data_IF_342353594753
#
_entry.id   IF_342353594753
#
_cell.length_a   1.000
_cell.length_b   1.000
_cell.length_c   1.000
_cell.angle_alpha   90.00
_cell.angle_beta   90.00
_cell.angle_gamma   90.00
#
_symmetry.space_group_name_H-M   'P 1'
#
loop_
_entity.id
_entity.type
_entity.pdbx_description
1 polymer ?
#
# COMPACT_ATOMS: atom_id res chain seq x y z
N UNK A 1 48.12 -44.55 13.78
CA UNK A 1 47.84 -44.21 12.85
C UNK A 1 45.67 -43.83 12.96
N UNK A 2 45.72 -42.52 13.39
CA UNK A 2 44.35 -42.22 13.62
C UNK A 2 44.18 -41.25 12.38
N UNK A 3 43.04 -42.14 12.13
CA UNK A 3 41.96 -41.54 10.59
C UNK A 3 40.73 -40.98 11.00
N UNK A 4 41.34 -39.46 10.57
CA UNK A 4 40.21 -38.35 10.49
C UNK A 4 39.50 -38.57 9.02
N UNK A 5 37.86 -38.91 9.39
CA UNK A 5 36.79 -38.58 9.21
C UNK A 5 36.28 -37.25 8.88
N UNK A 6 36.51 -37.35 7.42
CA UNK A 6 35.88 -35.42 7.08
C UNK A 6 34.49 -36.06 7.36
N UNK A 7 33.73 -34.59 7.83
CA UNK A 7 32.02 -34.72 8.52
C UNK A 7 31.99 -33.95 7.12
N UNK A 8 31.14 -34.04 6.18
CA UNK A 8 30.39 -33.25 4.89
C UNK A 8 29.17 -32.55 5.90
N UNK A 9 29.39 -31.25 6.09
CA UNK A 9 28.19 -30.55 6.39
C UNK A 9 27.48 -30.16 5.35
N UNK A 10 25.99 -30.55 5.26
CA UNK A 10 25.12 -31.02 4.25
C UNK A 10 24.78 -29.04 4.29
N UNK A 11 25.09 -28.46 3.53
CA UNK A 11 24.24 -26.95 3.97
C UNK A 11 22.81 -26.98 2.95
N UNK A 12 21.93 -27.04 4.30
CA UNK A 12 20.55 -26.88 3.50
C UNK A 12 20.13 -25.75 3.12
N UNK A 13 20.25 -24.98 1.65
CA UNK A 13 19.62 -24.09 1.36
C UNK A 13 18.29 -24.36 1.71
N UNK A 14 17.61 -23.32 2.31
CA UNK A 14 15.78 -23.33 2.56
C UNK A 14 15.54 -22.37 1.22
N UNK A 15 14.84 -22.79 0.15
CA UNK A 15 14.44 -22.05 -0.68
C UNK A 15 12.97 -21.47 -0.31
N UNK A 16 13.31 -20.45 0.62
CA UNK A 16 12.43 -19.41 0.75
C UNK A 16 11.39 -19.41 -0.29
N UNK A 17 10.02 -19.82 -0.48
CA UNK A 17 9.25 -19.72 -1.75
C UNK A 17 8.95 -18.23 -2.22
N UNK A 18 9.26 -17.52 -3.03
CA UNK A 18 8.35 -16.27 -3.24
C UNK A 18 6.84 -16.31 -2.42
N UNK A 19 6.15 -15.61 -1.56
CA UNK A 19 4.92 -15.33 -1.53
C UNK A 19 4.68 -14.12 -1.85
N UNK A 20 3.21 -14.29 -2.73
CA UNK A 20 2.86 -13.00 -3.24
C UNK A 20 2.52 -11.56 -2.15
N UNK A 21 2.83 -10.44 -2.75
CA UNK A 21 3.12 -9.24 -1.74
C UNK A 21 1.80 -9.25 -1.21
N UNK A 22 1.88 -8.65 0.23
CA UNK A 22 0.49 -8.03 1.19
C UNK A 22 0.33 -6.76 0.32
N UNK A 23 -0.75 -6.72 -0.27
CA UNK A 23 -1.56 -5.07 -0.58
C UNK A 23 -1.98 -4.46 0.59
N UNK A 24 -1.72 -3.43 0.74
CA UNK A 24 -2.04 -2.53 1.97
C UNK A 24 -3.01 -1.04 1.54
N UNK A 25 -4.17 -1.14 1.48
CA UNK A 25 -4.98 -0.63 0.54
C UNK A 25 -5.64 1.12 1.77
N UNK A 26 -5.19 1.79 1.35
CA UNK A 26 -5.88 3.33 2.12
C UNK A 26 -6.17 4.71 1.34
N UNK A 27 -7.06 4.89 1.94
CA UNK A 27 -7.95 6.34 1.00
C UNK A 27 -6.76 7.13 1.40
N UNK A 28 -6.77 8.79 0.55
CA UNK A 28 -6.36 9.58 0.59
C UNK A 28 -6.63 10.47 1.83
N UNK A 29 -5.75 11.35 2.16
CA UNK A 29 -5.85 11.95 3.19
C UNK A 29 -7.07 12.98 3.03
N UNK A 30 -7.56 14.26 4.23
CA UNK A 30 -8.76 14.87 4.41
C UNK A 30 -8.67 16.12 3.01
N UNK A 31 -10.06 16.16 2.48
CA UNK A 31 -10.25 17.23 1.78
C UNK A 31 -10.76 18.32 1.79
N UNK A 32 -9.86 19.41 1.37
CA UNK A 32 -10.98 21.07 1.60
C UNK A 32 -12.39 20.90 1.27
N UNK A 33 -13.07 21.85 2.02
CA UNK A 33 -14.36 21.92 2.64
C UNK A 33 -15.31 22.30 1.30
N UNK A 34 -14.33 23.33 0.56
CA UNK A 34 -14.97 23.88 -0.74
C UNK A 34 -14.70 23.26 -1.68
N UNK A 35 -14.39 22.28 -1.80
CA UNK A 35 -13.87 21.56 -2.74
C UNK A 35 -13.13 22.05 -3.92
N UNK A 36 -12.24 22.37 -3.47
CA UNK A 36 -10.80 22.83 -4.20
C UNK A 36 -9.58 20.87 -4.14
N UNK A 37 -8.64 21.76 -5.37
CA UNK A 37 -7.71 20.19 -5.14
C UNK A 37 -7.04 20.56 -3.74
N UNK A 38 -6.13 19.35 -3.89
CA UNK A 38 -5.13 18.97 -2.78
C UNK A 38 -5.95 18.44 -1.52
N UNK A 39 -5.00 18.48 -0.69
CA UNK A 39 -4.85 17.93 0.63
C UNK A 39 -5.13 19.45 1.59
N UNK A 40 -6.13 19.22 2.96
CA UNK A 40 -6.69 20.24 3.79
C UNK A 40 -5.32 20.37 4.82
N UNK A 41 -5.71 20.84 5.97
CA UNK A 41 -4.69 20.78 7.07
C UNK A 41 -4.49 19.65 7.83
N UNK A 42 -5.38 19.18 7.85
CA UNK A 42 -5.85 17.35 8.67
C UNK A 42 -4.82 16.61 7.74
N UNK A 43 -5.59 16.48 6.40
CA UNK A 43 -4.79 15.57 5.60
C UNK A 43 -3.48 15.59 5.21
N UNK A 44 -3.13 17.10 5.48
CA UNK A 44 -1.00 17.56 5.42
C UNK A 44 -0.51 16.86 6.91
N UNK A 45 -1.56 16.66 7.92
CA UNK A 45 -0.71 16.13 9.48
C UNK A 45 -1.08 14.65 9.03
N UNK A 46 -2.03 14.07 8.24
CA UNK A 46 -2.18 12.12 7.75
C UNK A 46 -0.71 12.08 7.37
N UNK A 47 -0.23 12.41 6.12
CA UNK A 47 0.55 12.20 5.74
C UNK A 47 2.27 12.17 5.90
N UNK A 48 1.75 13.09 7.10
CA UNK A 48 2.85 13.35 8.14
C UNK A 48 3.08 11.99 8.85
N UNK A 49 2.07 11.42 9.38
CA UNK A 49 1.71 10.52 10.35
C UNK A 49 1.97 9.34 9.34
N UNK A 50 1.28 8.97 8.34
CA UNK A 50 1.55 7.52 7.36
C UNK A 50 3.25 7.37 7.86
N UNK A 51 4.01 8.32 7.85
CA UNK A 51 5.57 8.03 7.59
C UNK A 51 5.79 7.53 9.00
N UNK A 52 5.23 7.30 10.64
CA UNK A 52 5.29 6.60 11.11
C UNK A 52 4.42 5.30 10.88
N UNK A 53 3.67 5.22 10.40
CA UNK A 53 2.73 3.86 10.38
C UNK A 53 3.28 2.80 9.21
N UNK A 54 3.10 3.52 8.01
CA UNK A 54 3.97 2.65 7.06
C UNK A 54 5.92 2.29 7.14
N UNK A 55 6.59 3.85 7.88
CA UNK A 55 7.93 3.69 7.82
C UNK A 55 8.44 2.30 8.00
N UNK A 56 10.00 2.37 7.59
CA UNK A 56 11.19 1.83 7.57
C UNK A 56 10.90 0.33 8.72
N UNK A 57 10.57 1.03 10.43
CA UNK A 57 10.42 0.08 11.81
C UNK A 57 9.10 -0.37 11.93
N UNK A 58 8.47 -0.20 11.03
CA UNK A 58 6.77 -0.55 11.24
C UNK A 58 6.44 -2.21 11.06
N UNK A 59 7.28 -2.69 10.61
CA UNK A 59 7.26 -3.80 10.11
C UNK A 59 5.74 -4.30 8.82
N UNK A 60 5.09 -3.31 8.44
CA UNK A 60 4.70 -3.71 6.69
C UNK A 60 5.55 -3.86 5.81
N UNK A 61 6.69 -3.25 5.58
CA UNK A 61 7.70 -3.87 4.55
C UNK A 61 7.41 -3.19 3.39
N UNK A 62 6.90 -1.86 3.43
CA UNK A 62 6.92 -1.09 2.22
C UNK A 62 7.67 -0.87 1.59
N UNK A 63 7.50 -1.74 0.05
CA UNK A 63 8.50 -1.54 -0.87
C UNK A 63 8.50 -0.54 -2.40
N UNK A 64 6.94 -0.69 -2.48
CA UNK A 64 6.13 0.19 -3.85
C UNK A 64 4.95 1.03 -3.39
N UNK A 65 4.65 2.08 -3.62
CA UNK A 65 3.66 2.74 -3.04
C UNK A 65 2.95 3.24 -5.08
N UNK A 66 2.00 2.66 -4.56
CA UNK A 66 0.62 3.26 -5.39
C UNK A 66 0.07 4.49 -5.46
N UNK A 67 -0.22 5.46 -6.11
CA UNK A 67 -1.29 6.17 -6.32
C UNK A 67 -1.99 6.40 -7.50
N UNK A 68 -2.86 6.99 -7.77
CA UNK A 68 -3.57 7.07 -9.04
C UNK A 68 -3.06 8.52 -9.78
N UNK A 69 -3.14 8.51 -10.94
CA UNK A 69 -2.68 9.19 -11.58
C UNK A 69 -3.19 10.90 -11.81
N UNK A 70 -2.55 11.82 -10.97
CA UNK A 70 -2.78 13.33 -10.81
C UNK A 70 -3.19 13.78 -12.21
N UNK A 71 -4.14 14.90 -12.69
CA UNK A 71 -4.54 15.28 -14.00
C UNK A 71 -3.82 16.65 -13.62
N UNK A 72 -3.33 17.35 -14.70
CA UNK A 72 -2.38 18.35 -15.38
C UNK A 72 -3.10 19.77 -14.70
N UNK A 73 -4.44 19.63 -14.06
CA UNK A 73 -5.20 20.62 -14.01
C UNK A 73 -5.42 20.41 -12.30
N UNK A 74 -4.47 19.63 -11.49
CA UNK A 74 -4.45 19.44 -9.90
C UNK A 74 -5.66 18.43 -9.35
N UNK A 75 -6.26 18.07 -10.59
CA UNK A 75 -7.75 17.37 -9.66
C UNK A 75 -6.61 15.69 -9.61
N UNK A 76 -7.24 14.88 -8.65
CA UNK A 76 -6.67 13.49 -8.37
C UNK A 76 -5.40 13.74 -8.05
N UNK A 77 -4.82 14.70 -7.44
CA UNK A 77 -3.63 14.92 -6.86
C UNK A 77 -3.23 14.19 -5.11
N UNK A 78 -4.41 14.26 -4.69
CA UNK A 78 -4.33 13.98 -3.45
C UNK A 78 -3.99 12.42 -2.74
N UNK A 79 -3.85 11.62 -3.22
CA UNK A 79 -3.16 10.37 -3.00
C UNK A 79 -1.98 10.30 -3.55
N UNK A 80 -1.19 10.78 -4.32
CA UNK A 80 0.00 11.48 -4.31
C UNK A 80 0.44 11.78 -3.19
N UNK A 81 -0.14 13.29 -3.03
CA UNK A 81 0.20 14.13 -1.74
C UNK A 81 0.49 13.64 -0.41
N UNK A 82 -0.51 12.62 0.02
CA UNK A 82 -0.60 11.62 0.84
C UNK A 82 0.38 10.74 1.32
N UNK A 83 0.52 10.15 0.20
CA UNK A 83 1.77 9.11 0.57
C UNK A 83 3.29 9.90 -0.29
N UNK A 84 3.70 10.67 -0.82
CA UNK A 84 4.68 11.27 -0.91
C UNK A 84 5.35 11.67 0.42
N UNK A 85 5.62 12.15 1.15
CA UNK A 85 6.49 12.00 2.40
C UNK A 85 6.99 10.79 2.79
N UNK A 86 6.02 9.65 3.28
CA UNK A 86 6.60 8.43 3.59
C UNK A 86 7.22 7.64 2.00
N UNK A 87 7.06 7.93 1.15
CA UNK A 87 7.98 7.34 0.01
C UNK A 87 9.53 8.06 0.26
N UNK A 88 9.33 9.28 -0.20
CA UNK A 88 10.64 9.84 0.11
C UNK A 88 11.56 9.53 1.32
N UNK A 89 10.94 9.31 2.54
CA UNK A 89 11.30 8.63 3.46
C UNK A 89 12.33 7.31 3.26
N UNK A 90 11.18 6.21 2.49
CA UNK A 90 12.01 4.82 2.52
C UNK A 90 12.08 4.76 1.02
N UNK A 91 13.00 5.84 0.41
CA UNK A 91 13.36 6.54 -0.78
C UNK A 91 13.11 5.68 -1.78
N UNK A 92 11.94 5.74 -2.06
CA UNK A 92 10.78 5.30 -2.99
C UNK A 92 10.70 6.08 -4.22
N UNK A 93 10.20 5.41 -5.39
CA UNK A 93 9.34 6.64 -5.92
C UNK A 93 7.80 6.01 -6.34
N UNK A 94 6.79 6.97 -5.75
CA UNK A 94 5.25 6.75 -6.48
C UNK A 94 5.39 6.40 -7.74
N UNK A 95 4.67 4.92 -8.03
CA UNK A 95 4.45 4.44 -9.25
C UNK A 95 2.70 5.16 -9.54
N UNK A 96 2.80 6.17 -10.35
CA UNK A 96 1.45 7.44 -10.70
C UNK A 96 0.89 6.47 -12.09
N UNK A 97 1.32 5.57 -12.93
CA UNK A 97 1.11 4.87 -14.10
C UNK A 97 -0.35 4.64 -14.79
N UNK A 98 -1.42 4.61 -13.02
CA UNK A 98 -2.37 3.86 -13.67
C UNK A 98 -3.44 5.42 -13.15
N UNK A 99 -4.85 5.51 -14.12
CA UNK A 99 -5.51 5.76 -13.85
C UNK A 99 -6.75 5.70 -13.14
N UNK A 100 -7.35 6.80 -12.14
CA UNK A 100 -8.22 6.40 -11.02
C UNK A 100 -9.42 5.49 -11.45
N UNK A 101 -9.76 4.97 -12.66
CA UNK A 101 -11.20 4.24 -13.27
C UNK A 101 -10.16 3.05 -13.98
N UNK A 102 -8.97 2.84 -13.94
CA UNK A 102 -8.31 1.79 -14.18
C UNK A 102 -7.82 0.32 -13.72
N UNK A 103 -8.91 -0.23 -12.47
CA UNK A 103 -8.35 -1.51 -11.63
C UNK A 103 -7.80 -2.32 -12.04
N UNK A 104 -7.41 -2.59 -13.49
CA UNK A 104 -7.33 -3.49 -14.08
C UNK A 104 -5.58 -3.29 -14.12
N UNK A 105 -5.40 -1.52 -15.04
CA UNK A 105 -3.84 -1.59 -14.72
C UNK A 105 -3.14 -1.96 -13.32
N UNK A 106 -3.94 -1.48 -12.18
CA UNK A 106 -3.54 -1.70 -11.03
C UNK A 106 -2.97 -3.51 -10.77
N UNK A 107 -3.37 -3.86 -11.14
CA UNK A 107 -3.85 -5.25 -10.87
C UNK A 107 -2.74 -6.19 -11.76
N UNK A 108 -2.29 -5.52 -12.86
CA UNK A 108 -1.67 -5.72 -14.09
C UNK A 108 0.11 -5.49 -13.06
N UNK A 109 -0.25 -3.83 -12.62
CA UNK A 109 1.30 -3.74 -11.82
C UNK A 109 1.28 -4.64 -10.42
N UNK A 110 0.57 -5.03 -9.81
CA UNK A 110 0.64 -6.39 -8.65
C UNK A 110 1.11 -7.38 -9.17
N UNK A 111 0.59 -8.25 -10.18
CA UNK A 111 0.40 -9.21 -10.78
C UNK A 111 2.44 -9.31 -11.53
N UNK A 112 2.53 -8.11 -11.68
CA UNK A 112 4.39 -8.16 -12.39
C UNK A 112 4.73 -7.46 -11.54
N UNK A 113 4.67 -7.35 -10.07
CA UNK A 113 5.54 -6.46 -9.22
C UNK A 113 6.49 -8.22 -8.72
N UNK A 114 7.91 -8.26 -9.01
CA UNK A 114 8.82 -8.80 -8.48
C UNK A 114 9.40 -8.36 -7.46
N UNK A 115 8.85 -8.05 -6.55
CA UNK A 115 9.62 -7.99 -5.20
C UNK A 115 10.02 -9.31 -4.31
N UNK A 116 11.20 -9.01 -3.88
CA UNK A 116 12.28 -9.96 -3.25
C UNK A 116 11.96 -9.73 -1.83
N UNK A 117 11.82 -11.21 -1.42
CA UNK A 117 11.92 -11.40 -0.06
C UNK A 117 10.15 -11.26 0.52
N UNK A 118 10.09 -10.12 1.94
CA UNK A 118 9.09 -9.59 2.34
C UNK A 118 8.94 -8.48 1.61
N UNK A 119 8.98 -8.06 0.21
CA UNK A 119 8.25 -6.95 -0.02
C UNK A 119 6.28 -6.67 -0.09
N UNK A 120 6.43 -5.53 0.34
CA UNK A 120 4.67 -5.20 0.16
C UNK A 120 3.91 -4.32 -0.85
N UNK A 121 3.66 -4.03 -0.78
CA UNK A 121 2.65 -3.03 -1.82
C UNK A 121 1.31 -1.85 -0.87
N UNK A 122 1.76 -0.59 -1.19
CA UNK A 122 0.60 0.51 -0.22
C UNK A 122 0.14 1.02 -1.61
N UNK A 123 -1.32 0.80 -1.83
CA UNK A 123 -2.02 1.90 -2.66
C UNK A 123 -2.70 2.61 -1.59
N UNK A 124 -2.82 4.22 -2.33
CA UNK A 124 -3.12 5.30 -1.51
C UNK A 124 -4.11 5.58 -3.04
N UNK A 125 -5.74 5.61 -2.43
CA UNK A 125 -6.38 6.07 -4.34
C UNK A 125 -7.67 6.75 -3.41
N UNK A 126 -8.48 7.18 -4.15
CA UNK A 126 -9.43 8.02 -4.13
C UNK A 126 -10.91 6.39 -3.77
N UNK A 127 -11.56 6.64 -2.63
CA UNK A 127 -12.37 5.56 -1.74
C UNK A 127 -13.22 4.75 -2.84
N UNK A 128 -14.18 5.83 -3.55
CA UNK A 128 -14.95 5.21 -4.48
C UNK A 128 -14.19 3.93 -5.66
N UNK A 129 -12.87 4.21 -5.43
CA UNK A 129 -12.43 3.39 -6.69
C UNK A 129 -11.44 2.00 -6.02
N UNK A 130 -11.41 2.23 -5.01
CA UNK A 130 -10.84 0.98 -4.03
C UNK A 130 -11.47 -0.37 -3.66
N UNK A 131 -12.83 -0.13 -3.79
CA UNK A 131 -13.34 -1.23 -4.03
C UNK A 131 -13.22 -2.08 -5.20
N UNK A 132 -13.29 -1.28 -6.19
CA UNK A 132 -12.92 -1.78 -7.75
C UNK A 132 -12.05 -2.70 -8.11
N UNK A 133 -10.93 -1.78 -7.51
CA UNK A 133 -9.28 -2.59 -7.35
C UNK A 133 -9.38 -3.68 -6.86
N UNK A 134 -9.93 -3.64 -5.24
CA UNK A 134 -9.62 -5.25 -4.44
C UNK A 134 -10.96 -6.38 -5.39
N UNK A 135 -11.95 -5.75 -5.82
CA UNK A 135 -12.64 -6.81 -7.06
C UNK A 135 -12.03 -7.26 -7.93
N UNK A 136 -11.22 -6.27 -8.63
CA UNK A 136 -10.69 -6.23 -10.32
C UNK A 136 -9.20 -7.47 -9.47
N UNK A 137 -8.64 -7.56 -7.96
CA UNK A 137 -7.67 -8.51 -7.94
C UNK A 137 -8.46 -9.77 -7.48
N UNK A 138 -9.08 -10.26 -6.95
CA UNK A 138 -10.16 -11.28 -7.38
C UNK A 138 -11.25 -11.90 -5.83
N UNK A 139 -11.23 -10.40 -5.10
CA UNK A 139 -12.32 -10.53 -3.91
C UNK A 139 -13.49 -9.75 -4.75
N UNK A 140 -14.15 -11.01 -4.97
CA UNK A 140 -15.96 -10.94 -5.86
C UNK A 140 -16.83 -10.31 -4.87
N UNK A 141 -17.06 -10.29 -3.54
CA UNK A 141 -17.60 -9.75 -2.50
C UNK A 141 -16.93 -8.55 -1.96
N UNK A 142 -15.92 -7.68 -2.39
CA UNK A 142 -15.34 -6.45 -1.88
C UNK A 142 -16.11 -5.68 -1.12
N UNK A 143 -16.11 -5.43 0.13
CA UNK A 143 -16.75 -3.97 0.52
C UNK A 143 -16.94 -2.47 0.59
N UNK A 144 -17.58 -1.58 0.42
CA UNK A 144 -17.37 -0.37 -0.20
C UNK A 144 -16.72 -0.07 0.78
N UNK A 145 -15.60 1.26 0.69
CA UNK A 145 -14.66 1.94 1.75
C UNK A 145 -15.75 2.90 2.58
N UNK A 146 -15.70 2.98 3.50
CA UNK A 146 -16.42 4.23 4.44
C UNK A 146 -16.17 5.48 3.80
N UNK A 147 -17.22 6.31 3.52
CA UNK A 147 -17.57 7.69 3.02
C UNK A 147 -16.83 8.91 4.02
N UNK A 148 -16.77 8.19 5.10
CA UNK A 148 -16.57 9.16 6.68
C UNK A 148 -15.72 8.94 6.67
N UNK A 149 -15.04 7.84 6.60
CA UNK A 149 -13.69 7.38 7.07
C UNK A 149 -12.71 7.92 6.07
N UNK A 150 -11.44 8.06 6.96
CA UNK A 150 -9.94 7.94 6.28
C UNK A 150 -8.75 7.32 7.14
N UNK A 151 -9.13 6.84 7.92
CA UNK A 151 -7.95 6.13 8.56
C UNK A 151 -7.65 4.68 8.21
N UNK A 152 -8.71 4.00 7.81
CA UNK A 152 -8.76 2.70 7.38
C UNK A 152 -7.62 1.81 6.72
N UNK A 153 -6.66 0.87 7.05
CA UNK A 153 -5.91 0.39 6.58
C UNK A 153 -6.86 -1.34 6.08
N UNK A 154 -6.96 -1.30 4.57
CA UNK A 154 -7.22 -2.52 3.96
C UNK A 154 -5.87 -3.50 3.86
N UNK A 155 -5.86 -4.90 4.26
CA UNK A 155 -4.94 -5.87 4.21
C UNK A 155 -4.97 -6.78 3.51
N UNK A 156 -4.96 -7.26 1.79
CA UNK A 156 -5.30 -7.55 1.12
C UNK A 156 -4.38 -8.56 0.48
N UNK A 157 -3.73 -10.08 1.06
CA UNK A 157 -2.68 -11.21 0.98
C UNK A 157 -2.83 -11.58 -0.14
N UNK A 158 -2.07 -12.12 -0.54
CA UNK A 158 -2.23 -12.85 -1.57
C UNK A 158 -2.90 -14.52 -2.00
N UNK A 159 -3.52 -15.22 -2.28
CA UNK A 159 -4.06 -14.79 -3.58
C UNK A 159 -4.86 -14.33 -4.18
N UNK A 160 -5.23 -13.09 -3.06
CA UNK A 160 -6.15 -11.33 -2.94
C UNK A 160 -7.75 -11.48 -3.53
N UNK A 161 -8.16 -12.81 -2.44
CA UNK A 161 -9.57 -13.27 -2.73
C UNK A 161 -10.20 -12.77 -1.46
N UNK A 162 -9.76 -12.03 -0.55
CA UNK A 162 -10.14 -11.45 0.92
C UNK A 162 -9.75 -10.77 1.50
N UNK A 163 -10.09 -9.24 1.99
CA UNK A 163 -9.71 -8.61 2.91
C UNK A 163 -9.64 -9.00 4.10
N UNK A 164 -8.69 -9.58 5.05
CA UNK A 164 -8.34 -10.03 5.87
C UNK A 164 -8.29 -9.51 7.52
N UNK A 165 -8.29 -8.59 7.45
CA UNK A 165 -7.73 -6.96 7.95
C UNK A 165 -8.59 -5.72 7.68
N UNK A 166 -8.74 -4.92 8.58
CA UNK A 166 -9.17 -3.60 8.81
C UNK A 166 -9.03 -2.84 9.61
N UNK A 167 -7.85 -2.31 10.01
CA UNK A 167 -7.56 -1.45 11.24
C UNK A 167 -7.26 0.51 11.18
N UNK A 168 -7.51 0.67 11.92
CA UNK A 168 -7.18 2.27 11.96
C UNK A 168 -5.76 2.66 12.10
N UNK A 169 -5.49 3.78 11.23
CA UNK A 169 -4.41 3.93 11.08
C UNK A 169 -3.51 4.78 12.19
N UNK A 170 -4.32 4.93 13.45
CA UNK A 170 -4.49 5.95 14.96
C UNK A 170 -3.32 6.83 14.56
N UNK A 171 -3.36 7.77 13.68
CA UNK A 171 -3.17 9.14 13.64
C UNK A 171 -3.66 9.63 14.67
N UNK A 172 -2.40 10.27 15.75
CA UNK A 172 -2.97 11.28 17.13
C UNK A 172 -3.83 12.68 16.53
N UNK A 173 -5.11 12.85 17.15
CA UNK A 173 -5.63 14.13 17.13
C UNK A 173 -6.53 13.71 15.80
N UNK A 174 -6.33 13.02 15.05
CA UNK A 174 -7.12 12.54 13.56
C UNK A 174 -8.55 11.66 13.62
N UNK A 175 -7.96 10.32 14.29
CA UNK A 175 -8.29 8.90 14.58
C UNK A 175 -8.77 8.99 15.94
N UNK A 176 -9.17 10.08 16.78
CA UNK A 176 -9.78 10.09 18.34
C UNK A 176 -11.45 9.88 18.58
#
# INVERSE_FOLDING_TARGET
MIGFLPYSILAIASLAAARDPIVYLIRHGEKPSDGSNGLNAEGLERAQCLRSVFGKDSGYGITHIMAQTPKSNGKRARPLETVEPLAADLGLTVDTSCDRDDPECVKDVIKGYDGKGLANILICWEHDALTDIVEALGDDDAPDYPDDSYDIIWTLPGPYTEITSEVSENCPGLDD
#
